data_IF_636970912817
#
_entry.id   IF_636970912817
#
_cell.length_a   1.000
_cell.length_b   1.000
_cell.length_c   1.000
_cell.angle_alpha   90.00
_cell.angle_beta   90.00
_cell.angle_gamma   90.00
#
_symmetry.space_group_name_H-M   'P 1'
#
loop_
_entity.id
_entity.type
_entity.pdbx_description
1 polymer ?
#
# COMPACT_ATOMS: atom_id res chain seq x y z
N UNK A 1 9.16 -71.25 38.52
CA UNK A 1 9.33 -70.16 39.17
C UNK A 1 9.29 -68.68 37.88
N UNK A 2 8.77 -67.68 38.28
CA UNK A 2 7.86 -66.64 36.81
C UNK A 2 9.26 -65.89 36.57
N UNK A 3 9.40 -66.29 34.90
CA UNK A 3 10.39 -65.56 33.98
C UNK A 3 9.92 -64.12 34.19
N UNK A 4 10.92 -62.79 34.56
CA UNK A 4 10.67 -61.56 34.77
C UNK A 4 10.27 -60.98 33.03
N UNK A 5 8.82 -60.51 32.62
CA UNK A 5 8.57 -60.32 32.01
C UNK A 5 9.54 -58.25 32.33
N UNK A 6 10.95 -58.05 32.25
CA UNK A 6 11.17 -56.58 32.34
C UNK A 6 11.03 -55.78 31.10
N UNK A 7 9.56 -55.60 31.47
CA UNK A 7 9.33 -54.04 30.25
C UNK A 7 10.66 -53.50 30.21
N UNK A 8 11.32 -53.86 28.87
CA UNK A 8 11.90 -53.04 28.57
C UNK A 8 11.52 -51.64 28.16
N UNK A 9 11.42 -50.67 29.39
CA UNK A 9 10.86 -49.22 28.35
C UNK A 9 12.06 -48.68 28.20
N UNK A 10 12.33 -48.74 27.25
CA UNK A 10 13.63 -48.22 26.05
C UNK A 10 13.23 -46.66 26.18
N UNK A 11 14.20 -46.16 27.62
CA UNK A 11 14.24 -44.48 27.53
C UNK A 11 14.20 -44.16 26.21
N UNK A 12 13.60 -43.27 25.73
CA UNK A 12 13.41 -42.70 24.74
C UNK A 12 15.10 -42.26 24.42
N UNK A 13 15.94 -41.93 23.56
CA UNK A 13 17.14 -41.48 23.78
C UNK A 13 17.09 -40.14 23.92
N UNK A 14 17.75 -39.39 24.57
CA UNK A 14 18.12 -38.46 25.20
C UNK A 14 17.61 -37.25 24.35
N UNK A 15 18.53 -37.43 22.95
CA UNK A 15 18.67 -36.86 21.74
C UNK A 15 17.27 -36.42 20.69
N UNK A 16 16.43 -37.89 20.92
CA UNK A 16 14.98 -37.55 20.19
C UNK A 16 14.28 -36.73 21.05
N UNK A 17 14.63 -36.67 22.11
CA UNK A 17 13.39 -35.58 22.86
C UNK A 17 13.54 -34.37 22.53
N UNK A 18 15.74 -33.80 22.76
CA UNK A 18 16.44 -32.81 22.12
C UNK A 18 15.97 -32.07 20.82
N UNK A 19 15.63 -33.64 20.04
CA UNK A 19 15.39 -33.25 18.34
C UNK A 19 14.28 -33.01 18.62
N UNK A 20 12.68 -33.02 18.56
CA UNK A 20 11.74 -32.89 18.92
C UNK A 20 11.70 -31.94 19.35
N UNK A 21 11.95 -31.13 21.10
CA UNK A 21 12.29 -29.99 21.45
C UNK A 21 12.40 -28.73 20.42
N UNK A 22 13.50 -29.36 20.02
CA UNK A 22 14.31 -28.36 19.15
C UNK A 22 13.67 -27.95 17.40
N UNK A 23 12.96 -28.73 17.18
CA UNK A 23 12.40 -29.00 15.66
C UNK A 23 10.58 -28.18 16.22
N UNK A 24 10.52 -28.72 17.42
CA UNK A 24 9.09 -27.93 17.79
C UNK A 24 9.35 -26.67 18.43
N UNK A 25 10.51 -26.12 18.66
CA UNK A 25 10.76 -24.88 19.17
C UNK A 25 11.22 -24.07 18.04
N UNK A 26 11.58 -24.41 16.79
CA UNK A 26 11.78 -23.92 15.74
C UNK A 26 10.69 -23.74 15.36
N UNK A 27 9.81 -24.50 14.61
CA UNK A 27 8.44 -24.57 14.82
C UNK A 27 7.22 -23.41 15.35
N UNK A 28 7.86 -23.55 16.37
CA UNK A 28 6.81 -22.73 17.84
C UNK A 28 7.54 -21.46 17.66
N UNK A 29 8.92 -21.67 17.25
CA UNK A 29 9.55 -19.87 17.05
C UNK A 29 8.88 -19.56 15.53
N UNK A 30 8.76 -20.27 14.56
CA UNK A 30 8.42 -19.35 13.26
C UNK A 30 6.77 -19.58 13.32
N UNK A 31 5.84 -20.20 13.77
CA UNK A 31 4.47 -20.51 14.07
C UNK A 31 3.81 -19.22 15.07
N UNK A 32 4.93 -19.05 16.49
CA UNK A 32 4.47 -18.35 17.37
C UNK A 32 5.03 -16.78 17.32
N UNK A 33 6.16 -16.67 16.71
CA UNK A 33 6.74 -15.40 16.34
C UNK A 33 5.23 -14.40 15.51
N UNK A 34 4.20 -15.11 15.34
CA UNK A 34 2.82 -13.81 14.89
C UNK A 34 3.54 -13.80 13.36
N UNK A 35 4.76 -13.68 12.93
CA UNK A 35 4.95 -13.65 11.73
C UNK A 35 4.56 -14.26 10.91
N UNK A 36 3.32 -15.57 10.86
CA UNK A 36 3.03 -16.16 9.94
C UNK A 36 0.98 -15.97 9.69
N UNK A 37 0.87 -15.87 11.56
CA UNK A 37 -0.50 -15.52 11.84
C UNK A 37 -1.05 -14.26 11.96
N UNK A 38 0.09 -12.95 12.57
CA UNK A 38 -0.51 -11.64 12.53
C UNK A 38 0.17 -10.74 11.21
N UNK A 39 1.27 -11.74 9.74
CA UNK A 39 1.39 -10.63 9.35
C UNK A 39 -0.08 -10.16 8.34
N UNK A 40 0.03 -8.91 9.11
CA UNK A 40 -1.22 -7.59 8.56
C UNK A 40 0.18 -7.18 7.43
N UNK A 41 0.32 -7.89 6.07
CA UNK A 41 1.71 -7.65 5.28
C UNK A 41 1.47 -6.03 4.97
N UNK A 42 2.46 -5.19 5.47
CA UNK A 42 2.61 -4.14 4.76
C UNK A 42 3.53 -4.13 3.36
N UNK A 43 2.91 -3.83 2.55
CA UNK A 43 3.07 -2.90 1.35
C UNK A 43 4.17 -2.29 1.05
N UNK A 44 5.45 -3.00 0.18
CA UNK A 44 6.72 -2.20 0.32
C UNK A 44 6.46 -0.61 0.46
N UNK A 45 6.71 -0.29 1.42
CA UNK A 45 6.64 1.50 1.55
C UNK A 45 7.73 1.83 0.97
N UNK A 46 7.38 2.72 0.70
CA UNK A 46 8.40 4.20 -0.41
C UNK A 46 9.81 4.17 0.24
N UNK A 47 10.13 3.63 1.35
CA UNK A 47 11.51 3.57 2.07
C UNK A 47 12.32 2.32 1.61
N UNK A 48 11.52 1.51 0.93
CA UNK A 48 12.37 0.52 0.31
C UNK A 48 12.48 -0.14 -1.10
N UNK A 49 11.84 1.08 -1.92
CA UNK A 49 11.79 1.30 -3.31
C UNK A 49 12.40 2.98 -3.85
N UNK A 50 12.56 3.60 -2.62
CA UNK A 50 13.15 5.33 -2.42
C UNK A 50 12.97 5.35 -1.71
N UNK A 51 14.74 4.89 -0.65
CA UNK A 51 15.28 5.53 0.86
C UNK A 51 15.56 6.76 0.45
N UNK A 52 14.66 7.38 1.75
CA UNK A 52 15.20 9.32 1.49
C UNK A 52 16.60 9.49 1.44
N UNK A 53 16.98 10.59 0.64
CA UNK A 53 18.69 10.72 0.55
C UNK A 53 19.10 11.00 1.97
N UNK A 54 19.93 10.27 2.04
CA UNK A 54 20.73 10.71 3.57
C UNK A 54 20.65 12.58 3.56
N UNK A 55 19.91 13.24 4.32
CA UNK A 55 19.87 14.65 4.22
C UNK A 55 19.99 14.83 6.14
N UNK A 56 20.61 15.42 5.97
CA UNK A 56 21.37 16.42 7.73
C UNK A 56 20.10 17.25 8.32
N UNK A 57 18.68 16.50 7.97
CA UNK A 57 17.78 17.59 8.74
C UNK A 57 16.85 16.90 9.72
N UNK A 58 15.85 17.47 10.68
CA UNK A 58 14.96 16.79 10.73
C UNK A 58 14.04 16.49 10.17
N UNK A 59 13.39 14.97 10.41
CA UNK A 59 12.55 14.28 9.25
C UNK A 59 11.24 13.44 10.40
N UNK A 60 9.93 13.68 10.34
CA UNK A 60 8.90 13.57 10.83
C UNK A 60 9.15 11.36 10.78
N UNK A 61 9.23 11.12 12.32
CA UNK A 61 9.36 9.73 12.56
C UNK A 61 8.37 8.82 12.91
N UNK A 62 6.78 9.89 13.24
CA UNK A 62 5.73 9.63 13.59
C UNK A 62 4.92 10.77 14.70
N UNK A 63 3.64 10.22 15.03
CA UNK A 63 2.96 10.64 15.61
C UNK A 63 2.30 10.42 16.99
N UNK A 64 2.02 11.25 17.73
CA UNK A 64 1.21 10.82 18.88
C UNK A 64 0.25 11.54 18.87
N UNK A 65 -1.00 10.88 19.47
CA UNK A 65 -1.93 11.34 19.63
C UNK A 65 -2.98 11.50 20.50
N UNK A 66 -3.53 11.90 20.99
CA UNK A 66 -4.23 12.26 22.27
C UNK A 66 -5.17 13.63 22.08
N UNK A 67 -6.53 12.99 21.97
CA UNK A 67 -7.91 14.01 21.61
C UNK A 67 -7.52 15.10 20.40
N UNK A 68 -7.96 16.23 20.52
CA UNK A 68 -7.52 17.60 19.69
C UNK A 68 -5.69 17.66 19.72
N UNK A 69 -4.83 16.94 20.28
CA UNK A 69 -3.77 17.39 20.37
C UNK A 69 -2.89 15.88 19.22
N UNK A 70 -2.35 16.50 18.64
CA UNK A 70 -0.96 16.23 17.58
C UNK A 70 0.52 16.07 18.03
N UNK A 71 1.03 15.66 18.76
CA UNK A 71 2.65 15.60 18.88
C UNK A 71 2.90 15.51 17.39
N UNK A 72 3.99 15.90 16.92
CA UNK A 72 5.09 15.68 15.50
C UNK A 72 6.36 15.06 16.07
N UNK A 73 6.06 13.92 15.96
CA UNK A 73 7.70 12.92 16.21
C UNK A 73 8.78 13.28 15.23
N UNK A 74 9.82 13.99 15.47
CA UNK A 74 10.86 14.12 14.47
C UNK A 74 12.00 13.58 14.49
N UNK A 75 12.91 12.78 13.87
CA UNK A 75 14.32 12.61 14.12
C UNK A 75 14.78 13.86 14.56
N UNK A 76 16.13 13.30 15.84
CA UNK A 76 16.84 14.80 16.45
C UNK A 76 16.05 16.09 16.52
N UNK A 77 14.60 15.50 16.94
CA UNK A 77 14.40 17.00 17.47
C UNK A 77 14.81 17.24 19.01
N UNK A 78 15.23 16.46 20.07
CA UNK A 78 15.97 16.69 21.01
C UNK A 78 16.55 18.08 21.52
N UNK A 79 17.45 18.54 20.16
CA UNK A 79 18.16 19.74 20.04
C UNK A 79 17.16 20.99 19.84
N UNK A 80 15.52 20.92 19.86
CA UNK A 80 15.05 22.27 20.07
C UNK A 80 14.01 22.68 21.05
N UNK A 81 14.39 24.01 21.68
CA UNK A 81 14.01 24.27 23.27
C UNK A 81 12.45 24.58 23.16
N UNK A 82 11.81 25.13 21.73
CA UNK A 82 10.83 25.81 21.83
C UNK A 82 10.25 25.49 19.91
N UNK A 83 8.83 25.56 20.21
CA UNK A 83 8.40 25.53 18.72
C UNK A 83 7.28 26.86 18.66
N UNK A 84 7.11 27.60 18.00
CA UNK A 84 5.87 28.32 17.62
C UNK A 84 5.09 27.45 16.27
N UNK A 85 4.14 27.26 16.73
CA UNK A 85 2.68 26.73 15.94
C UNK A 85 1.79 27.55 15.69
N UNK A 86 1.41 28.12 14.23
CA UNK A 86 0.41 28.66 13.94
C UNK A 86 -0.42 27.39 13.77
N UNK A 87 -2.05 27.59 14.18
CA UNK A 87 -3.07 26.86 14.54
C UNK A 87 -3.74 27.42 13.30
N UNK A 88 -4.87 26.29 12.85
CA UNK A 88 -5.75 26.25 11.51
C UNK A 88 -6.43 27.27 11.49
N UNK A 89 -6.78 28.39 12.33
CA UNK A 89 -7.47 29.57 12.57
C UNK A 89 -6.77 30.58 12.45
N UNK A 90 -5.28 30.47 12.04
CA UNK A 90 -4.60 31.30 12.02
C UNK A 90 -3.86 32.17 13.35
N UNK A 91 -4.20 31.27 14.40
CA UNK A 91 -4.12 31.94 15.94
C UNK A 91 -2.59 31.27 16.39
N UNK A 92 -1.44 31.84 16.37
CA UNK A 92 0.15 31.50 16.72
C UNK A 92 0.20 30.97 18.52
N UNK A 93 0.95 30.34 18.53
CA UNK A 93 1.01 29.50 19.93
C UNK A 93 2.46 29.16 19.85
N UNK A 94 2.92 29.60 21.25
CA UNK A 94 4.26 29.02 21.48
C UNK A 94 4.17 27.39 22.23
N UNK A 95 4.65 26.32 21.98
CA UNK A 95 5.48 25.36 22.62
C UNK A 95 6.80 25.09 23.36
N UNK A 96 6.56 25.23 24.57
CA UNK A 96 7.99 24.99 24.84
C UNK A 96 7.79 23.73 25.49
N UNK A 97 8.37 23.13 24.50
CA UNK A 97 8.55 21.00 24.49
C UNK A 97 9.48 20.95 23.45
N UNK A 98 10.22 19.72 23.60
CA UNK A 98 11.83 19.47 22.90
C UNK A 98 10.26 18.98 21.03
N UNK A 99 9.24 18.50 21.09
CA UNK A 99 8.45 18.53 20.09
C UNK A 99 7.59 19.37 19.76
N UNK A 100 7.41 19.47 18.60
CA UNK A 100 6.17 20.09 18.52
C UNK A 100 4.61 19.55 18.47
N UNK A 101 3.82 20.29 19.52
CA UNK A 101 2.37 20.39 19.66
C UNK A 101 1.28 20.63 19.01
N UNK A 102 0.53 20.07 18.10
CA UNK A 102 -0.67 21.02 17.07
C UNK A 102 -2.24 20.72 18.00
N UNK A 103 -2.12 21.91 18.57
CA UNK A 103 -3.75 21.64 18.58
C UNK A 103 -4.66 21.77 17.16
N UNK A 104 -5.27 20.62 17.17
CA UNK A 104 -6.05 20.17 15.75
C UNK A 104 -7.58 20.91 16.16
N UNK A 105 -8.10 21.95 15.03
CA UNK A 105 -9.37 22.30 14.96
C UNK A 105 -9.95 21.53 14.20
N UNK A 106 -11.51 21.31 14.54
CA UNK A 106 -12.32 20.11 13.43
C UNK A 106 -12.35 20.99 11.90
N UNK A 107 -12.67 20.22 10.97
CA UNK A 107 -12.45 20.47 9.45
C UNK A 107 -10.76 20.23 8.60
N UNK A 108 -10.77 20.60 7.94
CA UNK A 108 -9.88 20.95 7.38
C UNK A 108 -9.10 22.47 7.14
N UNK A 109 -7.73 22.07 7.50
CA UNK A 109 -6.46 23.33 8.27
C UNK A 109 -5.19 23.01 7.82
N UNK A 110 -4.54 24.21 7.20
CA UNK A 110 -3.42 24.77 7.46
C UNK A 110 -2.54 24.83 8.25
N UNK A 111 -1.88 24.26 8.99
CA UNK A 111 -0.94 24.36 10.17
C UNK A 111 0.22 24.69 9.97
N UNK A 112 1.10 25.53 10.64
CA UNK A 112 2.50 25.81 10.20
C UNK A 112 3.51 25.78 11.94
N UNK A 113 4.48 24.72 11.21
CA UNK A 113 5.26 24.91 13.14
C UNK A 113 6.69 25.29 12.00
N UNK A 114 7.05 26.31 13.53
CA UNK A 114 8.60 26.65 13.31
C UNK A 114 9.17 26.45 14.31
N UNK A 115 10.21 26.02 13.58
CA UNK A 115 11.38 25.47 15.47
C UNK A 115 11.58 26.94 16.06
N UNK A 116 12.12 27.05 17.07
CA UNK A 116 12.89 28.27 18.28
C UNK A 116 14.08 27.06 18.46
N UNK A 117 14.80 28.29 18.74
CA UNK A 117 16.00 28.02 19.73
C UNK A 117 16.47 26.13 19.82
N UNK A 118 16.81 26.41 18.33
CA UNK A 118 17.75 24.62 18.09
C UNK A 118 19.07 24.89 17.37
N UNK A 119 19.91 25.06 18.10
CA UNK A 119 21.17 24.41 18.04
C UNK A 119 21.39 23.46 17.20
N UNK A 120 21.85 23.93 16.07
CA UNK A 120 23.07 22.90 15.30
C UNK A 120 21.63 21.78 14.30
N UNK A 121 20.64 22.46 14.63
CA UNK A 121 19.47 22.13 14.00
C UNK A 121 19.21 22.66 12.31
N UNK A 122 19.73 22.34 11.38
CA UNK A 122 19.52 22.77 10.30
C UNK A 122 18.06 21.81 9.54
N UNK A 123 16.77 22.47 10.18
CA UNK A 123 15.56 22.70 9.77
C UNK A 123 15.42 23.71 8.82
N UNK A 124 15.97 23.86 8.07
CA UNK A 124 15.96 25.29 6.60
C UNK A 124 14.63 26.48 6.71
N UNK A 125 13.46 25.67 7.04
CA UNK A 125 11.95 25.60 6.48
C UNK A 125 11.14 25.34 8.05
N UNK A 126 10.08 26.50 7.82
CA UNK A 126 8.91 26.23 8.59
C UNK A 126 8.20 24.86 8.10
N UNK A 127 7.69 24.22 9.08
CA UNK A 127 6.77 22.94 8.69
C UNK A 127 5.85 23.32 8.08
N UNK A 128 5.23 22.90 7.09
CA UNK A 128 3.49 23.11 7.14
C UNK A 128 2.53 22.20 6.89
N UNK A 129 1.45 21.54 7.26
CA UNK A 129 0.65 20.11 7.24
C UNK A 129 -0.72 20.82 7.10
N UNK A 130 -0.97 20.18 6.00
CA UNK A 130 -2.80 20.26 5.78
C UNK A 130 -3.35 19.32 6.00
N UNK A 131 -4.03 19.52 7.55
CA UNK A 131 -5.12 18.47 8.13
C UNK A 131 -6.31 18.85 8.11
N UNK A 132 -6.93 17.57 7.62
CA UNK A 132 -8.60 17.70 8.15
C UNK A 132 -8.33 16.14 9.65
N UNK A 133 -9.40 17.09 10.55
CA UNK A 133 -9.36 16.43 11.63
C UNK A 133 -11.02 16.23 11.68
N UNK A 134 -11.82 14.77 11.95
CA UNK A 134 -12.78 14.65 12.66
C UNK A 134 -12.74 14.11 14.06
N UNK A 135 -13.43 14.56 14.98
CA UNK A 135 -13.27 14.13 16.52
C UNK A 135 -14.07 13.25 16.29
N UNK A 136 -14.28 12.18 17.55
CA UNK A 136 -14.65 10.96 17.75
C UNK A 136 -16.22 11.25 17.82
N UNK A 137 -17.23 12.02 17.98
CA UNK A 137 -18.50 12.38 18.91
C UNK A 137 -18.65 12.56 17.17
N UNK A 138 -18.27 13.33 16.54
CA UNK A 138 -18.82 13.58 14.64
C UNK A 138 -18.26 12.33 13.57
N UNK A 139 -17.62 11.37 14.23
CA UNK A 139 -16.84 10.28 13.00
C UNK A 139 -18.25 9.01 13.52
N UNK A 140 -18.25 8.68 11.74
CA UNK A 140 -19.06 7.61 11.66
C UNK A 140 -18.87 6.60 12.72
N UNK A 141 -19.89 5.81 13.34
CA UNK A 141 -20.01 5.00 14.23
C UNK A 141 -19.11 3.68 14.20
N UNK A 142 -18.67 3.94 12.77
CA UNK A 142 -17.69 2.62 12.59
C UNK A 142 -16.59 3.04 11.66
N UNK A 143 -16.03 4.13 12.28
CA UNK A 143 -15.02 4.21 12.31
C UNK A 143 -13.91 3.67 13.07
N UNK A 144 -12.84 2.92 12.75
CA UNK A 144 -12.01 1.86 13.32
C UNK A 144 -10.79 2.79 14.44
N UNK A 145 -10.88 3.97 14.76
CA UNK A 145 -10.44 5.10 15.35
C UNK A 145 -10.91 6.05 16.05
N UNK A 146 -10.48 6.87 17.33
CA UNK A 146 -11.50 7.38 17.91
C UNK A 146 -11.37 8.71 17.39
N UNK A 147 -10.49 9.44 16.90
CA UNK A 147 -10.44 10.48 15.49
C UNK A 147 -9.73 10.23 14.62
N UNK A 148 -10.31 10.98 13.58
CA UNK A 148 -10.20 10.62 11.97
C UNK A 148 -9.03 12.02 11.58
N UNK A 149 -7.88 11.65 11.56
CA UNK A 149 -7.02 12.90 11.34
C UNK A 149 -5.92 12.42 9.83
N UNK A 150 -6.69 13.45 8.67
CA UNK A 150 -6.31 12.85 7.22
C UNK A 150 -5.03 14.07 7.24
N UNK A 151 -3.45 13.74 6.84
CA UNK A 151 -2.64 14.28 6.60
C UNK A 151 -2.41 14.71 5.08
N UNK A 152 -3.16 15.87 4.54
CA UNK A 152 -3.00 15.79 2.96
C UNK A 152 -1.56 16.12 2.50
N UNK A 153 -1.16 17.11 3.53
CA UNK A 153 0.46 17.95 3.02
C UNK A 153 0.88 18.00 4.57
N UNK A 154 2.48 17.23 4.30
CA UNK A 154 3.47 17.34 5.11
C UNK A 154 5.04 18.16 4.40
N UNK A 155 5.83 18.39 5.30
CA UNK A 155 7.26 18.06 5.01
C UNK A 155 8.24 16.65 5.18
N UNK A 156 7.43 15.56 4.80
CA UNK A 156 8.32 14.53 4.45
C UNK A 156 9.42 14.31 3.24
N UNK A 157 10.37 13.98 3.77
CA UNK A 157 11.32 14.04 2.57
C UNK A 157 10.91 12.67 1.99
N UNK A 158 11.03 12.76 0.53
CA UNK A 158 10.81 11.44 -0.55
C UNK A 158 11.93 11.65 -1.38
N UNK A 159 12.22 10.03 -1.53
CA UNK A 159 13.87 9.89 -2.13
C UNK A 159 13.47 9.57 -3.44
N UNK A 160 14.82 9.72 -4.45
CA UNK A 160 15.03 9.78 -6.06
C UNK A 160 15.31 7.85 -5.78
N UNK A 161 14.56 7.44 -7.06
CA UNK A 161 14.51 6.11 -7.05
C UNK A 161 15.89 5.31 -7.02
N UNK A 162 15.15 4.40 -6.53
CA UNK A 162 16.29 3.53 -6.26
C UNK A 162 15.68 2.02 -6.34
N UNK A 163 15.49 1.45 -7.26
CA UNK A 163 15.03 -0.36 -7.52
C UNK A 163 14.90 -0.94 -8.82
N UNK A 164 15.28 -2.34 -8.60
CA UNK A 164 15.00 -3.24 -9.54
C UNK A 164 13.62 -3.16 -10.57
N UNK A 165 13.78 -3.97 -12.15
CA UNK A 165 12.88 -3.68 -13.16
C UNK A 165 11.52 -4.43 -12.30
N UNK A 166 9.87 -3.53 -13.21
CA UNK A 166 9.04 -3.65 -11.62
C UNK A 166 8.17 -4.23 -13.03
N UNK A 167 8.47 -5.46 -13.63
CA UNK A 167 7.56 -6.64 -13.97
C UNK A 167 7.15 -7.11 -13.29
N UNK A 168 7.45 -7.51 -11.98
CA UNK A 168 6.88 -8.30 -10.70
C UNK A 168 5.70 -8.15 -10.16
N UNK A 169 5.27 -7.23 -10.23
CA UNK A 169 3.92 -6.58 -9.32
C UNK A 169 2.50 -6.67 -9.38
N UNK A 170 2.17 -7.96 -10.62
CA UNK A 170 1.19 -7.73 -11.50
C UNK A 170 0.45 -8.84 -10.02
N UNK A 171 -0.81 -9.38 -9.91
CA UNK A 171 -1.68 -9.94 -9.41
C UNK A 171 -1.30 -11.30 -10.49
N UNK A 172 -1.09 -12.57 -9.58
CA UNK A 172 -1.44 -13.80 -10.88
C UNK A 172 -3.05 -14.34 -10.98
N UNK A 173 -3.37 -14.08 -11.82
CA UNK A 173 -4.45 -14.74 -12.28
C UNK A 173 -5.24 -16.12 -11.66
N UNK A 174 -4.30 -16.81 -11.43
CA UNK A 174 -4.65 -17.99 -10.57
C UNK A 174 -5.31 -18.18 -9.52
N UNK A 175 -4.82 -16.93 -8.42
CA UNK A 175 -5.15 -16.28 -7.44
C UNK A 175 -6.74 -15.97 -7.12
N UNK A 176 -7.24 -15.76 -8.38
CA UNK A 176 -8.22 -15.13 -8.65
C UNK A 176 -9.39 -16.67 -8.74
N UNK A 177 -11.31 -17.12 -8.18
CA UNK A 177 -11.77 -18.10 -8.83
C UNK A 177 -11.60 -17.86 -10.25
N UNK A 178 -11.83 -18.98 -10.68
CA UNK A 178 -11.84 -19.89 -12.11
C UNK A 178 -13.55 -18.93 -12.73
N UNK A 179 -14.09 -18.73 -12.26
CA UNK A 179 -15.61 -18.51 -12.39
C UNK A 179 -15.31 -16.64 -12.69
N UNK A 180 -14.82 -16.32 -11.65
CA UNK A 180 -14.68 -14.74 -11.57
C UNK A 180 -14.29 -14.50 -13.32
N UNK A 181 -12.76 -14.95 -13.41
CA UNK A 181 -11.98 -14.76 -14.60
C UNK A 181 -12.89 -15.43 -16.07
N UNK A 182 -13.96 -16.04 -15.82
CA UNK A 182 -14.52 -16.43 -16.93
C UNK A 182 -15.57 -15.47 -17.02
N UNK A 183 -16.14 -14.59 -16.17
CA UNK A 183 -17.02 -13.54 -15.92
C UNK A 183 -16.49 -12.67 -16.55
N UNK A 184 -15.13 -11.99 -16.00
CA UNK A 184 -14.12 -11.51 -16.67
C UNK A 184 -14.42 -11.10 -18.25
N UNK A 185 -13.82 -12.15 -19.05
CA UNK A 185 -13.95 -12.43 -20.24
C UNK A 185 -15.03 -12.19 -21.00
N UNK A 186 -16.18 -12.92 -20.49
CA UNK A 186 -17.49 -12.60 -20.87
C UNK A 186 -17.61 -11.01 -20.80
N UNK A 187 -17.51 -10.40 -19.77
CA UNK A 187 -17.55 -8.75 -19.76
C UNK A 187 -16.63 -8.15 -20.77
N UNK A 188 -15.28 -8.75 -20.90
CA UNK A 188 -14.56 -7.65 -21.47
C UNK A 188 -15.15 -7.82 -23.35
N UNK A 189 -15.39 -9.27 -23.56
CA UNK A 189 -15.97 -9.13 -25.11
C UNK A 189 -17.01 -8.88 -25.16
N UNK A 190 -18.00 -8.18 -24.31
CA UNK A 190 -19.35 -7.45 -24.31
C UNK A 190 -19.29 -5.47 -24.58
N UNK A 191 -17.94 -5.47 -23.65
CA UNK A 191 -17.56 -4.01 -23.93
C UNK A 191 -15.92 -3.89 -25.16
N UNK A 192 -16.41 -4.94 -26.10
CA UNK A 192 -15.67 -5.43 -27.49
C UNK A 192 -14.37 -5.14 -27.43
N UNK A 193 -13.46 -5.48 -26.19
CA UNK A 193 -12.39 -5.94 -26.08
C UNK A 193 -11.77 -7.43 -27.03
N UNK A 194 -10.82 -7.16 -27.79
CA UNK A 194 -10.66 -8.33 -28.93
C UNK A 194 -9.01 -7.97 -28.21
N UNK A 195 -8.20 -9.56 -29.32
CA UNK A 195 -7.28 -9.92 -28.62
C UNK A 195 -5.78 -8.60 -29.12
N UNK A 196 -6.10 -8.44 -30.42
CA UNK A 196 -5.21 -7.46 -31.14
C UNK A 196 -5.34 -6.07 -30.95
N UNK A 197 -6.14 -5.44 -30.02
CA UNK A 197 -6.01 -4.05 -29.27
C UNK A 197 -4.94 -4.07 -28.94
N UNK A 198 -3.98 -2.27 -28.57
CA UNK A 198 -3.07 -2.64 -28.10
C UNK A 198 -3.28 -2.21 -26.78
N UNK A 199 -1.89 -1.74 -25.80
CA UNK A 199 -2.69 -1.85 -24.27
C UNK A 199 -3.28 -0.75 -24.15
N UNK A 200 -2.69 0.35 -25.05
CA UNK A 200 -3.67 1.41 -24.78
C UNK A 200 -4.79 1.51 -25.08
N UNK A 201 -5.86 1.06 -26.29
CA UNK A 201 -7.10 0.63 -26.79
C UNK A 201 -7.07 -0.31 -25.28
N UNK A 202 -6.76 -1.59 -24.75
CA UNK A 202 -7.90 -2.17 -23.64
C UNK A 202 -7.89 -1.27 -22.59
N UNK A 203 -6.91 -0.48 -22.19
CA UNK A 203 -7.21 0.45 -20.83
C UNK A 203 -7.99 1.24 -21.26
N UNK A 204 -8.38 2.16 -22.46
CA UNK A 204 -9.62 3.24 -22.55
C UNK A 204 -10.95 2.11 -22.23
N UNK A 205 -10.96 1.21 -23.52
CA UNK A 205 -12.31 0.27 -23.71
C UNK A 205 -13.08 -0.04 -22.48
N UNK A 206 -11.72 -0.89 -21.63
CA UNK A 206 -11.80 -0.90 -19.77
C UNK A 206 -12.31 0.10 -18.73
N UNK A 207 -12.13 1.22 -19.13
CA UNK A 207 -12.34 1.89 -18.49
C UNK A 207 -13.69 3.07 -18.69
N UNK A 208 -13.64 3.14 -20.42
CA UNK A 208 -15.09 3.08 -20.48
C UNK A 208 -16.12 2.76 -19.84
N UNK A 209 -16.11 0.99 -20.29
CA UNK A 209 -16.75 -0.06 -19.79
C UNK A 209 -17.36 -0.04 -18.22
N UNK A 210 -16.27 0.45 -17.35
CA UNK A 210 -16.80 0.34 -16.22
C UNK A 210 -17.50 1.80 -15.79
N UNK A 211 -16.45 3.21 -16.03
CA UNK A 211 -17.22 4.50 -16.29
C UNK A 211 -18.62 4.63 -16.20
N UNK A 212 -19.05 4.17 -17.14
CA UNK A 212 -20.65 3.82 -17.98
C UNK A 212 -22.17 2.95 -16.61
N UNK A 213 -20.69 2.63 -15.91
CA UNK A 213 -21.39 1.52 -15.01
C UNK A 213 -21.72 1.26 -13.93
N UNK A 214 -20.87 2.56 -12.94
CA UNK A 214 -20.11 2.13 -11.50
C UNK A 214 -20.09 3.54 -11.47
N UNK A 215 -20.76 3.95 -9.70
CA UNK A 215 -20.76 5.03 -9.36
C UNK A 215 -19.53 5.31 -8.16
N UNK A 216 -19.69 6.57 -7.94
CA UNK A 216 -18.64 7.50 -6.95
C UNK A 216 -19.45 7.47 -5.74
N UNK A 217 -18.89 6.98 -4.84
CA UNK A 217 -19.54 7.20 -3.15
C UNK A 217 -19.37 6.55 -2.24
N UNK A 218 -19.74 6.25 -1.09
CA UNK A 218 -19.42 5.20 0.41
C UNK A 218 -20.13 3.61 0.05
N UNK A 219 -19.25 2.57 -0.03
CA UNK A 219 -19.78 1.60 -0.21
C UNK A 219 -20.31 0.92 0.89
N UNK A 220 -21.06 -0.32 1.05
CA UNK A 220 -21.47 -0.95 2.13
C UNK A 220 -20.05 -1.65 2.75
N UNK A 221 -20.03 -1.83 4.11
CA UNK A 221 -19.04 -2.73 4.52
C UNK A 221 -19.09 -4.01 4.15
N UNK A 222 -19.22 -4.73 3.44
CA UNK A 222 -19.40 -6.02 3.02
C UNK A 222 -18.86 -6.30 1.55
N UNK A 223 -19.08 -4.91 0.56
CA UNK A 223 -18.24 -4.81 -0.62
C UNK A 223 -16.68 -5.63 -0.38
N UNK A 224 -15.86 -5.18 0.84
CA UNK A 224 -14.76 -5.19 1.51
C UNK A 224 -14.05 -6.73 1.58
N UNK A 225 -15.30 -7.97 1.24
CA UNK A 225 -14.61 -8.81 1.34
C UNK A 225 -15.13 -9.68 -0.08
N UNK A 226 -15.73 -9.16 -1.14
CA UNK A 226 -16.13 -10.05 -2.81
C UNK A 226 -15.03 -9.59 -3.17
N UNK A 227 -14.89 -10.54 -4.53
CA UNK A 227 -14.27 -10.37 -5.64
C UNK A 227 -14.40 -9.40 -6.57
N UNK A 228 -13.33 -9.24 -7.29
CA UNK A 228 -13.45 -7.41 -8.02
C UNK A 228 -14.69 -7.92 -9.12
N UNK A 229 -14.98 -8.87 -9.36
CA UNK A 229 -16.42 -9.12 -10.05
C UNK A 229 -18.19 -9.25 -9.64
N UNK A 230 -17.65 -9.38 -8.02
CA UNK A 230 -18.61 -9.64 -7.35
C UNK A 230 -18.86 -8.40 -7.54
N UNK A 231 -17.87 -7.18 -6.80
CA UNK A 231 -18.15 -6.42 -6.72
C UNK A 231 -19.04 -5.48 -8.00
N UNK A 232 -17.80 -5.69 -9.06
CA UNK A 232 -18.85 -5.16 -10.29
C UNK A 232 -19.97 -5.67 -10.32
N UNK A 233 -20.63 -6.88 -10.69
CA UNK A 233 -22.21 -7.13 -10.41
C UNK A 233 -23.25 -6.44 -9.83
N UNK A 234 -22.60 -6.35 -8.29
CA UNK A 234 -23.34 -5.32 -7.47
C UNK A 234 -23.09 -4.09 -7.54
N UNK A 235 -22.22 -3.19 -8.14
CA UNK A 235 -22.15 -2.25 -8.46
C UNK A 235 -23.37 -1.42 -9.94
N UNK A 236 -23.23 -2.81 -11.11
CA UNK A 236 -24.14 -2.56 -11.84
C UNK A 236 -25.85 -3.15 -11.76
N UNK A 237 -25.63 -4.21 -11.11
CA UNK A 237 -27.06 -4.61 -10.57
C UNK A 237 -27.64 -3.64 -9.82
N UNK A 238 -27.22 -3.18 -8.41
CA UNK A 238 -27.59 -2.22 -8.06
C UNK A 238 -27.39 -1.35 -7.52
N UNK A 239 -26.79 -0.33 -8.88
CA UNK A 239 -26.02 0.88 -8.29
C UNK A 239 -25.77 1.50 -7.22
N UNK A 240 -24.78 -0.01 -6.52
CA UNK A 240 -24.39 0.70 -5.26
C UNK A 240 -22.87 1.94 -5.45
N UNK A 241 -22.65 2.17 -4.67
CA UNK A 241 -21.42 3.29 -5.03
C UNK A 241 -20.02 3.01 -4.67
N UNK A 242 -18.95 2.94 -4.79
CA UNK A 242 -17.78 2.44 -5.01
C UNK A 242 -16.91 3.56 -4.69
N UNK A 243 -15.92 3.11 -3.39
CA UNK A 243 -14.24 4.07 -3.44
C UNK A 243 -13.68 3.88 -4.50
N UNK A 244 -12.44 4.33 -4.35
CA UNK A 244 -11.26 4.71 -5.36
C UNK A 244 -11.06 3.59 -5.37
N UNK A 245 -10.34 2.52 -4.06
CA UNK A 245 -9.97 1.16 -4.05
C UNK A 245 -10.86 -0.15 -4.62
N UNK A 246 -11.71 0.02 -4.88
CA UNK A 246 -12.97 -1.22 -5.20
C UNK A 246 -12.59 -0.72 -6.65
N UNK A 247 -12.85 0.72 -7.21
CA UNK A 247 -12.96 1.14 -8.88
C UNK A 247 -11.71 0.60 -9.44
N UNK A 248 -10.39 1.04 -8.56
CA UNK A 248 -9.10 0.78 -8.89
C UNK A 248 -8.95 -0.99 -9.18
N UNK A 249 -9.00 -1.69 -7.95
CA UNK A 249 -9.29 -2.91 -7.98
C UNK A 249 -9.86 -3.73 -9.26
N UNK A 250 -11.13 -3.21 -9.42
CA UNK A 250 -11.79 -4.15 -10.93
C UNK A 250 -10.91 -3.47 -11.97
N UNK A 251 -10.70 -2.79 -12.27
CA UNK A 251 -10.21 -1.93 -13.17
C UNK A 251 -8.20 -2.88 -13.17
N UNK A 252 -7.52 -3.10 -12.73
CA UNK A 252 -6.38 -3.82 -12.02
C UNK A 252 -7.13 -5.41 -12.73
N UNK A 253 -7.96 -5.82 -12.02
CA UNK A 253 -8.06 -7.29 -12.76
C UNK A 253 -8.94 -7.53 -13.63
N UNK A 254 -9.76 -6.31 -14.38
CA UNK A 254 -9.94 -6.86 -15.84
C UNK A 254 -8.71 -6.95 -17.03
N UNK A 255 -8.29 -5.79 -16.61
CA UNK A 255 -6.66 -5.08 -17.13
C UNK A 255 -5.98 -6.53 -17.39
N UNK A 256 -5.57 -7.59 -16.13
CA UNK A 256 -5.01 -8.17 -16.41
C UNK A 256 -5.83 -9.34 -16.88
N UNK A 257 -6.83 -9.44 -16.78
CA UNK A 257 -7.64 -10.63 -17.51
C UNK A 257 -7.66 -9.91 -19.21
N UNK A 258 -7.43 -9.22 -19.60
CA UNK A 258 -7.26 -8.64 -21.20
C UNK A 258 -5.76 -9.04 -21.36
N UNK A 259 -5.19 -9.23 -20.99
CA UNK A 259 -3.36 -9.36 -20.89
C UNK A 259 -2.63 -8.37 -20.76
N UNK A 260 -3.25 -7.26 -20.15
CA UNK A 260 -2.65 -6.15 -20.03
C UNK A 260 -2.29 -6.01 -18.81
N UNK A 261 -0.62 -5.98 -18.49
CA UNK A 261 -0.15 -5.83 -16.82
C UNK A 261 -0.18 -4.59 -16.33
N UNK A 262 -1.09 -5.00 -14.92
CA UNK A 262 -1.50 -4.00 -14.40
C UNK A 262 -1.79 -4.29 -13.06
N UNK A 263 -0.75 -3.16 -12.36
CA UNK A 263 -1.17 -3.23 -10.34
C UNK A 263 -1.85 -2.43 -10.13
N UNK A 264 -2.32 -2.28 -9.20
CA UNK A 264 -2.70 -1.15 -7.63
C UNK A 264 -1.77 -0.47 -6.92
N UNK A 265 -2.04 0.72 -7.17
CA UNK A 265 -0.87 1.45 -6.42
C UNK A 265 -2.06 2.44 -5.51
N UNK A 266 -1.42 2.18 -4.24
CA UNK A 266 -2.43 3.02 -2.87
C UNK A 266 -1.53 4.24 -3.06
N UNK A 267 -1.86 5.68 -2.90
CA UNK A 267 -0.94 6.97 -2.18
C UNK A 267 -1.64 6.76 -1.09
N UNK A 268 -0.77 6.31 -0.20
CA UNK A 268 -1.34 6.70 1.66
C UNK A 268 -0.80 5.75 2.08
N UNK A 269 -0.71 5.95 3.69
CA UNK A 269 0.19 5.67 5.17
C UNK A 269 -0.71 5.87 5.70
N UNK A 270 -0.91 4.74 6.65
CA UNK A 270 -1.47 5.59 8.30
C UNK A 270 0.16 5.36 8.96
N UNK A 271 0.28 6.25 9.67
CA UNK A 271 1.25 6.76 11.06
C UNK A 271 0.89 6.73 11.58
N UNK A 272 0.96 5.93 12.93
CA UNK A 272 0.59 6.10 14.22
C UNK A 272 -0.97 6.61 14.64
N UNK A 273 -2.06 5.97 13.43
CA UNK A 273 -3.20 6.60 13.38
C UNK A 273 -3.49 7.66 12.38
N UNK A 274 -2.29 8.15 11.96
CA UNK A 274 -2.66 9.57 10.87
C UNK A 274 -2.97 9.28 9.72
N UNK A 275 -3.75 9.18 8.71
CA UNK A 275 -3.82 8.74 7.75
C UNK A 275 -3.09 10.11 6.80
N UNK A 276 -2.08 9.38 6.03
CA UNK A 276 -1.16 10.21 5.36
C UNK A 276 -1.46 10.15 3.71
N UNK A 277 -2.75 11.09 3.16
CA UNK A 277 -3.19 10.67 1.97
C UNK A 277 -4.18 9.22 2.19
N UNK A 278 -4.94 9.05 0.96
CA UNK A 278 -5.82 8.10 0.97
C UNK A 278 -6.09 7.85 -0.28
N UNK A 279 -5.52 7.36 -1.42
CA UNK A 279 -6.07 7.13 -2.50
C UNK A 279 -5.49 6.09 -3.41
N UNK A 280 -6.49 4.96 -4.07
CA UNK A 280 -6.36 4.01 -4.86
C UNK A 280 -6.75 4.30 -6.16
N UNK A 281 -5.39 3.82 -7.20
CA UNK A 281 -5.30 3.85 -8.57
C UNK A 281 -4.51 3.08 -9.31
N UNK A 282 -4.38 2.95 -10.47
CA UNK A 282 -3.98 1.60 -10.99
C UNK A 282 -2.41 2.08 -11.98
N UNK A 283 -2.24 1.62 -12.46
CA UNK A 283 -0.62 1.61 -13.33
C UNK A 283 -1.19 0.54 -14.24
N UNK A 284 -0.86 0.19 -15.34
CA UNK A 284 -1.07 -0.50 -16.32
C UNK A 284 0.38 -0.44 -17.54
N UNK A 285 0.88 -1.37 -17.96
CA UNK A 285 2.02 -1.45 -18.56
C UNK A 285 1.62 -1.37 -20.16
N UNK A 286 1.81 -0.44 -20.75
CA UNK A 286 2.01 -0.11 -22.12
C UNK A 286 2.92 -0.79 -22.95
N UNK A 287 2.77 -1.66 -23.34
CA UNK A 287 3.68 -2.43 -24.49
C UNK A 287 4.37 -2.19 -25.54
N UNK A 288 3.47 -1.12 -26.47
CA UNK A 288 3.84 -0.19 -27.16
C UNK A 288 5.22 0.73 -27.17
N UNK A 289 5.27 1.02 -25.94
CA UNK A 289 5.93 2.18 -25.10
C UNK A 289 7.13 1.41 -24.60
N UNK A 290 6.61 0.28 -23.73
CA UNK A 290 7.77 -0.66 -22.75
C UNK A 290 7.83 0.18 -21.21
N UNK A 291 6.85 1.26 -21.22
CA UNK A 291 6.65 1.64 -19.85
C UNK A 291 5.24 1.33 -19.52
N UNK A 292 5.07 2.17 -17.36
CA UNK A 292 4.03 1.55 -16.91
C UNK A 292 3.65 3.33 -17.30
N UNK A 293 1.72 3.19 -17.11
CA UNK A 293 1.12 4.35 -17.12
C UNK A 293 0.10 4.17 -16.25
N UNK A 294 0.18 5.68 -15.45
CA UNK A 294 -0.88 5.89 -14.03
C UNK A 294 -2.33 6.34 -14.83
N UNK A 295 -3.29 5.53 -14.36
CA UNK A 295 -4.37 5.66 -14.38
C UNK A 295 -5.13 5.53 -13.39
N UNK A 296 -6.89 6.29 -13.39
CA UNK A 296 -7.21 6.35 -12.21
C UNK A 296 -8.92 6.56 -12.70
N UNK A 297 -10.19 5.93 -12.35
CA UNK A 297 -10.99 5.94 -12.69
C UNK A 297 -11.88 6.77 -11.67
N UNK A 298 -11.55 7.20 -10.49
CA UNK A 298 -12.12 8.25 -9.75
C UNK A 298 -11.65 9.72 -10.66
N UNK A 299 -10.81 9.63 -10.85
CA UNK A 299 -10.74 11.17 -11.84
C UNK A 299 -10.50 10.94 -13.54
N UNK A 300 -11.42 9.69 -13.58
CA UNK A 300 -11.58 9.30 -15.10
C UNK A 300 -10.44 9.10 -15.81
N UNK A 301 -9.97 9.16 -15.44
CA UNK A 301 -8.15 9.38 -16.71
C UNK A 301 -8.54 7.75 -16.95
N UNK A 302 -7.69 7.65 -18.27
CA UNK A 302 -7.38 6.64 -18.47
C UNK A 302 -6.36 6.23 -18.86
N UNK A 303 -5.34 7.21 -19.03
CA UNK A 303 -3.72 7.36 -18.99
C UNK A 303 -3.73 8.78 -19.19
N UNK A 304 -2.25 9.07 -18.73
CA UNK A 304 -1.13 10.36 -18.67
C UNK A 304 0.07 9.94 -19.29
N UNK A 305 0.06 11.75 -20.09
CA UNK A 305 1.01 11.45 -21.08
C UNK A 305 2.06 12.68 -20.91
N UNK A 306 3.24 12.80 -21.20
CA UNK A 306 4.56 13.82 -21.14
C UNK A 306 4.14 14.53 -22.22
N UNK A 307 5.22 16.09 -22.34
CA UNK A 307 5.44 16.68 -23.52
C UNK A 307 5.72 16.01 -24.88
N UNK A 308 6.63 14.50 -24.58
CA UNK A 308 7.11 13.74 -25.34
C UNK A 308 6.54 12.64 -25.99
N UNK A 309 4.81 12.52 -25.36
CA UNK A 309 4.03 11.40 -25.73
C UNK A 309 4.01 10.55 -25.23
N UNK A 310 5.04 10.04 -23.85
CA UNK A 310 5.42 9.02 -23.23
C UNK A 310 4.28 9.42 -22.05
N UNK A 311 3.96 7.71 -21.97
CA UNK A 311 3.01 7.84 -20.69
C UNK A 311 3.85 7.52 -19.46
N UNK A 312 3.31 8.30 -18.66
CA UNK A 312 3.94 8.99 -16.77
C UNK A 312 3.32 8.18 -15.82
N UNK A 313 4.03 7.34 -15.30
CA UNK A 313 3.56 6.45 -14.26
C UNK A 313 3.39 7.19 -13.03
N UNK A 314 2.83 6.48 -11.91
CA UNK A 314 2.51 7.59 -10.76
C UNK A 314 3.80 8.01 -10.07
N UNK A 315 5.27 7.49 -9.88
CA UNK A 315 6.84 7.91 -9.63
C UNK A 315 6.82 9.25 -10.50
N UNK A 316 6.80 9.19 -12.12
CA UNK A 316 6.83 10.48 -12.82
C UNK A 316 5.93 11.57 -12.16
N UNK A 317 4.55 11.42 -11.94
CA UNK A 317 3.61 12.14 -11.34
C UNK A 317 3.91 12.70 -10.37
N UNK A 318 4.49 11.75 -9.69
CA UNK A 318 5.09 12.08 -8.23
C UNK A 318 5.99 13.46 -7.86
N UNK A 319 7.20 13.05 -8.95
CA UNK A 319 8.02 13.75 -9.27
C UNK A 319 7.64 15.18 -9.31
N UNK A 320 7.28 15.00 -11.04
CA UNK A 320 6.12 16.08 -11.58
C UNK A 320 5.73 17.19 -10.93
N UNK A 321 5.05 16.85 -9.59
CA UNK A 321 4.28 17.42 -8.93
C UNK A 321 4.77 18.00 -7.65
N UNK A 322 6.34 17.52 -7.23
CA UNK A 322 6.46 17.83 -6.12
C UNK A 322 7.48 18.65 -6.35
N UNK A 323 8.40 18.62 -7.72
CA UNK A 323 9.36 19.51 -8.10
C UNK A 323 8.53 20.89 -8.73
N UNK A 324 7.60 21.20 -8.66
CA UNK A 324 6.89 22.41 -9.06
C UNK A 324 7.26 22.38 -10.25
N UNK A 325 7.56 21.42 -11.37
CA UNK A 325 7.55 21.52 -12.73
C UNK A 325 6.18 21.75 -13.26
N UNK A 326 5.55 21.01 -12.49
CA UNK A 326 3.62 21.60 -12.83
C UNK A 326 3.46 22.79 -12.40
N UNK A 327 3.18 23.93 -13.24
CA UNK A 327 2.14 24.91 -12.92
C UNK A 327 1.05 25.02 -12.96
N UNK A 328 0.24 26.01 -12.03
CA UNK A 328 -1.64 25.95 -12.23
C UNK A 328 -1.91 26.73 -13.71
N UNK A 329 -0.99 26.57 -15.20
CA UNK A 329 -1.63 26.53 -16.65
C UNK A 329 -2.04 25.10 -16.91
N UNK A 330 -3.24 24.84 -17.15
CA UNK A 330 -3.55 23.56 -18.31
C UNK A 330 -2.48 23.37 -18.54
N UNK A 331 -1.98 24.05 -19.64
CA UNK A 331 -1.10 23.72 -21.02
C UNK A 331 0.24 22.94 -20.58
N UNK A 332 0.56 22.77 -19.20
CA UNK A 332 1.60 22.49 -18.54
C UNK A 332 1.72 21.22 -17.84
N UNK A 333 0.24 20.48 -17.44
CA UNK A 333 -0.15 19.41 -16.89
C UNK A 333 -0.31 18.35 -18.29
N UNK A 334 0.06 17.20 -17.44
CA UNK A 334 -0.04 15.62 -18.28
C UNK A 334 -1.24 15.81 -19.24
N UNK A 335 -1.27 15.32 -20.39
CA UNK A 335 -2.39 15.26 -21.39
C UNK A 335 -3.61 14.40 -20.99
N UNK A 336 -4.71 14.54 -20.93
CA UNK A 336 -5.35 13.13 -20.51
C UNK A 336 -6.00 12.95 -22.37
N UNK A 337 -6.38 11.58 -22.20
CA UNK A 337 -7.07 10.75 -22.85
C UNK A 337 -7.85 10.59 -22.17
N UNK A 338 -9.56 10.23 -22.61
CA UNK A 338 -10.61 10.40 -21.73
C UNK A 338 -11.42 9.15 -22.58
N UNK A 339 -12.05 8.33 -22.00
CA UNK A 339 -12.76 6.88 -22.38
C UNK A 339 -12.95 7.43 -23.02
N UNK A 340 -14.04 8.38 -23.71
CA UNK A 340 -14.68 8.72 -24.64
C UNK A 340 -14.31 8.69 -25.88
N UNK A 341 -12.73 8.44 -26.53
CA UNK A 341 -12.38 8.74 -27.69
C UNK A 341 -12.15 10.10 -27.83
N UNK A 342 -12.44 11.16 -26.78
CA UNK A 342 -12.58 12.60 -26.82
C UNK A 342 -10.76 13.13 -27.44
N UNK A 343 -10.43 14.06 -27.64
CA UNK A 343 -8.92 14.47 -28.55
C UNK A 343 -8.45 15.31 -27.15
N UNK A 344 -7.52 14.90 -26.93
CA UNK A 344 -6.31 15.54 -26.47
C UNK A 344 -6.83 16.49 -25.12
N UNK A 345 -7.34 16.18 -23.81
CA UNK A 345 -7.82 17.56 -22.82
C UNK A 345 -6.99 17.62 -22.24
N UNK A 346 -6.36 19.14 -22.16
CA UNK A 346 -5.59 19.88 -20.06
C UNK A 346 -6.94 19.11 -19.27
N UNK A 347 -6.45 18.42 -18.44
CA UNK A 347 -6.43 18.25 -16.95
C UNK A 347 -7.52 20.03 -16.08
N UNK A 348 -8.91 19.46 -16.09
CA UNK A 348 -9.32 20.53 -15.26
C UNK A 348 -8.77 20.84 -14.17
N UNK A 349 -9.22 22.01 -13.37
CA UNK A 349 -8.44 22.59 -12.46
C UNK A 349 -8.73 21.74 -11.15
N UNK A 350 -10.15 21.30 -11.16
CA UNK A 350 -10.69 20.06 -9.81
C UNK A 350 -9.77 18.96 -9.75
N UNK A 351 -9.35 17.96 -11.20
CA UNK A 351 -8.57 17.15 -11.22
C UNK A 351 -7.13 17.27 -11.07
N UNK A 352 -6.39 18.33 -11.08
CA UNK A 352 -5.20 19.03 -10.81
C UNK A 352 -5.46 19.13 -9.18
N UNK A 353 -5.77 19.95 -8.27
CA UNK A 353 -6.13 20.26 -7.09
C UNK A 353 -5.89 18.73 -6.84
N UNK A 354 -6.86 17.64 -7.10
CA UNK A 354 -7.19 16.46 -6.18
C UNK A 354 -5.60 15.54 -6.63
N UNK A 355 -5.23 15.38 -7.58
CA UNK A 355 -4.02 14.98 -7.93
C UNK A 355 -2.68 15.43 -7.29
N UNK A 356 -2.63 17.08 -7.06
CA UNK A 356 -2.26 17.71 -5.98
C UNK A 356 -2.00 17.04 -4.69
N UNK A 357 -2.99 16.84 -4.30
CA UNK A 357 -2.92 16.04 -3.00
C UNK A 357 -3.16 14.13 -2.80
N UNK A 358 -2.99 13.89 -3.87
CA UNK A 358 -2.88 12.89 -4.09
C UNK A 358 -1.30 12.28 -4.41
N UNK A 359 -0.73 12.73 -5.07
CA UNK A 359 0.91 13.18 -5.32
C UNK A 359 1.51 14.39 -4.54
N UNK A 360 1.26 14.54 -3.71
CA UNK A 360 1.93 15.35 -2.31
C UNK A 360 3.23 14.78 -2.33
N UNK A 361 3.86 15.60 -1.81
CA UNK A 361 5.72 15.84 -1.55
C UNK A 361 6.12 14.04 -0.26
N UNK A 362 4.77 14.09 0.44
CA UNK A 362 4.84 13.03 1.45
C UNK A 362 3.99 12.08 0.76
N UNK A 363 3.56 11.99 -0.39
CA UNK A 363 3.10 10.92 -1.45
C UNK A 363 3.72 9.33 -0.81
N UNK A 364 3.05 8.80 0.01
CA UNK A 364 4.03 6.66 -0.36
C UNK A 364 3.24 6.05 -0.95
N UNK A 365 3.64 5.93 -2.19
CA UNK A 365 3.01 5.12 -3.36
C UNK A 365 3.48 3.40 -2.93
N UNK A 366 2.49 3.06 -2.12
CA UNK A 366 2.83 1.56 -1.98
C UNK A 366 1.73 0.96 -3.22
N UNK A 367 2.45 0.04 -4.17
CA UNK A 367 2.29 -0.73 -5.11
C UNK A 367 1.85 -2.25 -4.77
N UNK A 368 0.46 -2.85 -4.69
CA UNK A 368 -0.14 -3.87 -4.07
C UNK A 368 -0.50 -4.68 -5.59
N UNK A 369 0.98 -5.35 -5.86
CA UNK A 369 0.73 -7.14 -6.31
C UNK A 369 -0.56 -7.66 -5.68
N UNK A 370 -1.14 -8.56 -5.60
CA UNK A 370 -2.52 -9.14 -5.18
C UNK A 370 -2.58 -9.38 -3.88
N UNK A 371 -1.90 -8.69 -2.94
CA UNK A 371 -1.29 -9.24 -1.31
C UNK A 371 -2.18 -8.65 -0.53
N UNK A 372 -2.32 -9.73 0.35
CA UNK A 372 -3.23 -9.60 1.50
C UNK A 372 -4.38 -9.33 2.09
N UNK A 373 -4.61 -7.81 1.25
CA UNK A 373 -6.11 -7.50 1.73
C UNK A 373 -6.63 -8.18 0.52
N UNK A 374 -6.52 -7.87 -0.48
CA UNK A 374 -7.02 -8.65 -1.31
C UNK A 374 -6.75 -10.27 -1.47
N UNK A 375 -6.08 -11.25 -0.95
CA UNK A 375 -5.81 -12.42 -0.59
C UNK A 375 -7.55 -12.24 0.49
N UNK A 376 -7.70 -11.27 1.31
CA UNK A 376 -9.08 -11.65 2.38
C UNK A 376 -10.02 -11.21 1.31
N UNK A 377 -10.33 -10.72 0.37
CA UNK A 377 -11.37 -10.45 -0.79
C UNK A 377 -11.62 -11.55 -1.68
N UNK A 378 -10.72 -12.12 -2.08
CA UNK A 378 -10.92 -13.80 -2.79
C UNK A 378 -11.02 -15.04 -1.96
N UNK A 379 -10.69 -14.89 -0.75
CA UNK A 379 -10.69 -16.03 0.55
C UNK A 379 -10.44 -17.39 -0.09
N UNK A 380 -9.34 -17.35 -0.51
CA UNK A 380 -8.74 -18.77 -1.22
C UNK A 380 -8.76 -19.31 -0.17
N UNK A 381 -9.25 -21.06 -0.06
CA UNK A 381 -8.98 -22.22 0.66
C UNK A 381 -7.73 -21.72 1.90
N UNK A 382 -7.82 -22.24 2.92
CA UNK A 382 -6.52 -22.14 3.41
C UNK A 382 -4.99 -22.91 3.34
N UNK A 383 -4.54 -23.59 2.26
CA UNK A 383 -4.12 -24.19 1.89
C UNK A 383 -3.20 -23.41 0.65
N UNK A 384 -4.21 -22.88 -0.45
CA UNK A 384 -3.80 -21.66 -1.30
C UNK A 384 -3.19 -20.40 -0.05
N UNK A 385 -3.72 -20.56 0.65
CA UNK A 385 -3.19 -18.84 1.17
C UNK A 385 -2.03 -19.07 2.11
N UNK A 386 -1.89 -20.61 2.76
CA UNK A 386 -0.41 -21.12 3.81
C UNK A 386 0.04 -21.35 2.37
N UNK A 387 0.28 -21.56 0.97
CA UNK A 387 1.52 -21.92 0.36
C UNK A 387 1.83 -20.81 -0.49
N UNK A 388 0.91 -19.57 -0.36
CA UNK A 388 0.99 -18.41 -1.18
C UNK A 388 2.06 -17.10 0.08
N UNK A 389 1.35 -17.53 0.90
CA UNK A 389 2.47 -16.83 1.77
C UNK A 389 4.37 -17.39 2.17
N UNK A 390 4.28 -18.59 2.09
CA UNK A 390 5.52 -19.44 2.43
C UNK A 390 5.99 -19.17 0.56
N UNK A 391 5.96 -19.51 -0.77
CA UNK A 391 6.27 -18.64 -1.19
C UNK A 391 6.51 -17.47 -1.53
N UNK A 392 5.93 -16.59 -0.74
CA UNK A 392 6.25 -15.28 -0.64
C UNK A 392 7.66 -15.08 0.27
N UNK A 393 7.52 -15.39 1.79
CA UNK A 393 8.23 -15.52 2.33
C UNK A 393 9.82 -16.24 2.10
N UNK A 394 9.62 -17.04 1.13
CA UNK A 394 10.58 -17.71 0.74
C UNK A 394 11.46 -16.85 -0.52
N UNK A 395 10.48 -17.01 -1.32
CA UNK A 395 10.87 -16.53 -3.21
C UNK A 395 11.02 -14.58 -3.04
N UNK A 396 10.03 -14.18 -2.11
CA UNK A 396 9.86 -13.00 -2.78
C UNK A 396 10.14 -11.95 -1.52
N UNK A 397 11.78 -12.11 -0.98
CA UNK A 397 12.00 -11.10 0.21
C UNK A 397 11.37 -10.23 0.40
N UNK A 398 11.42 -9.43 -0.80
CA UNK A 398 11.59 -7.94 -0.86
C UNK A 398 9.96 -7.13 -0.66
N UNK A 399 9.12 -7.71 -0.82
CA UNK A 399 7.63 -7.61 0.02
C UNK A 399 7.57 -7.71 1.14
N UNK A 400 8.37 -8.29 2.47
CA UNK A 400 8.10 -8.34 3.41
C UNK A 400 9.18 -7.56 4.77
N UNK A 401 8.95 -6.17 4.51
CA UNK A 401 9.35 -5.07 5.77
C UNK A 401 8.06 -4.71 6.42
N UNK A 402 8.29 -4.41 7.38
CA UNK A 402 7.65 -3.88 8.38
C UNK A 402 8.24 -2.80 9.13
N UNK A 403 7.92 -1.73 9.71
CA UNK A 403 8.01 -0.24 10.00
C UNK A 403 9.69 -0.43 10.88
N UNK A 404 10.20 -1.69 11.55
CA UNK A 404 11.31 -1.66 12.02
C UNK A 404 12.27 -2.96 11.75
N UNK A 405 13.25 -2.50 11.36
CA UNK A 405 14.41 -3.52 10.96
C UNK A 405 14.10 -4.95 9.80
N UNK A 406 13.53 -4.35 8.51
CA UNK A 406 13.41 -5.43 7.94
C UNK A 406 14.98 -5.78 6.83
N UNK A 407 16.23 -5.13 6.46
CA UNK A 407 17.42 -5.35 6.01
C UNK A 407 18.07 -6.49 6.73
N UNK A 408 18.18 -6.29 7.79
CA UNK A 408 19.46 -7.25 8.53
C UNK A 408 18.99 -8.84 8.87
N UNK A 409 17.93 -9.42 8.42
CA UNK A 409 17.64 -10.97 8.69
C UNK A 409 17.36 -11.58 7.49
N UNK A 410 17.33 -11.62 6.22
CA UNK A 410 16.64 -12.32 5.26
C UNK A 410 17.46 -13.76 5.37
N UNK A 411 18.63 -14.07 5.31
CA UNK A 411 19.76 -14.58 5.88
C UNK A 411 19.44 -16.00 6.47
N UNK A 412 18.70 -15.19 7.84
CA UNK A 412 17.82 -15.95 9.03
C UNK A 412 16.62 -16.65 8.85
N UNK A 413 15.65 -16.48 7.49
CA UNK A 413 14.91 -16.52 6.74
C UNK A 413 15.20 -18.29 6.35
N UNK A 414 16.51 -18.28 5.35
CA UNK A 414 16.98 -19.59 4.55
C UNK A 414 17.33 -20.24 5.73
N UNK A 415 18.20 -19.79 6.50
CA UNK A 415 18.50 -20.63 8.39
C UNK A 415 17.75 -21.27 8.62
N UNK A 416 16.41 -20.81 9.34
CA UNK A 416 15.38 -21.32 9.69
C UNK A 416 14.57 -22.50 8.93
N UNK A 417 14.54 -22.33 7.52
CA UNK A 417 13.49 -22.98 7.05
C UNK A 417 14.53 -24.52 6.35
N UNK A 418 16.20 -24.14 6.64
CA UNK A 418 16.61 -25.44 6.64
C UNK A 418 17.34 -26.29 7.62
N UNK A 419 16.54 -25.68 8.51
CA UNK A 419 16.63 -25.77 10.51
C UNK A 419 15.67 -26.92 10.41
N UNK A 420 14.17 -26.35 9.82
CA UNK A 420 13.56 -27.22 10.16
C UNK A 420 13.12 -28.52 8.56
N UNK A 421 13.60 -28.34 7.83
CA UNK A 421 13.88 -29.45 6.50
C UNK A 421 15.24 -30.44 7.05
N UNK A 422 15.98 -29.72 7.69
CA UNK A 422 17.40 -31.00 8.20
C UNK A 422 16.12 -31.59 9.35
N UNK A 423 15.60 -30.79 10.40
CA UNK A 423 15.07 -31.64 11.32
C UNK A 423 13.86 -32.91 11.20
N UNK A 424 13.08 -32.21 10.38
CA UNK A 424 12.03 -33.28 9.15
C UNK A 424 12.59 -34.46 8.71
N UNK A 425 13.74 -34.14 7.94
CA UNK A 425 14.92 -35.27 7.01
C UNK A 425 15.10 -36.14 8.45
N UNK A 426 15.96 -35.62 9.51
CA UNK A 426 16.01 -36.70 10.62
C UNK A 426 15.39 -37.72 10.95
N UNK A 427 13.97 -36.84 11.32
CA UNK A 427 13.30 -37.95 11.94
C UNK A 427 12.54 -39.20 10.95
N UNK A 428 12.28 -38.58 9.73
CA UNK A 428 12.25 -39.44 7.95
C UNK A 428 13.02 -40.46 8.19
N UNK A 429 14.27 -40.47 8.08
CA UNK A 429 15.53 -41.79 7.90
C UNK A 429 15.32 -42.23 9.32
N UNK A 430 15.07 -42.20 10.37
CA UNK A 430 14.82 -42.93 11.78
C UNK A 430 13.53 -43.71 12.06
N UNK A 431 12.59 -43.51 11.25
CA UNK A 431 11.10 -43.83 11.13
C UNK A 431 11.31 -44.65 10.05
N UNK A 432 11.98 -44.59 8.33
CA UNK A 432 12.44 -45.53 7.86
C UNK A 432 13.61 -46.77 8.33
N UNK A 433 14.38 -46.63 9.22
CA UNK A 433 15.37 -47.09 9.84
C UNK A 433 14.72 -48.49 10.86
N UNK A 434 13.21 -48.03 11.48
CA UNK A 434 12.49 -48.75 12.36
C UNK A 434 11.94 -49.71 11.33
#
# INVERSE_FOLDING_TARGET
MPTPIRKAYAAAPFWFLSACISGAAAIAVFVFRGDLLWLEYQPATLGEIYAPPPSAGARISGFDKNGNRLTVLLTNAGMCGRWRVVRGDGTPQTIDSPVPVITLVPGRHIYRVDPQDCPGLIIPRPLEFDIAFTPQADAPTDAPHPDLINLYRAPLEVAQQAGPDFTRWIPPLEDYPAADTAQAQQFLKRIGITPDMTSREKITAVSVGLTARIKSGQPPADLDTMSPMQVLNVAEGKGIPLFCRQRALMKAFLLNVAGVPTRLVWSGRTIDGVLMSSHAFTESFVAEQGRWAYSDLSHNIDYLTGPDGGVLNAADMLFLISSGALSDTAAKWPTRIAASGEARAPLSADIRHSLAGVFTRNAILQYWGAHDRFVHQINPPFATKLTYRLRRYLLEPTLYIGLQRGYTFHWLRWATILTALVSIGMVLVRVLRR
#
